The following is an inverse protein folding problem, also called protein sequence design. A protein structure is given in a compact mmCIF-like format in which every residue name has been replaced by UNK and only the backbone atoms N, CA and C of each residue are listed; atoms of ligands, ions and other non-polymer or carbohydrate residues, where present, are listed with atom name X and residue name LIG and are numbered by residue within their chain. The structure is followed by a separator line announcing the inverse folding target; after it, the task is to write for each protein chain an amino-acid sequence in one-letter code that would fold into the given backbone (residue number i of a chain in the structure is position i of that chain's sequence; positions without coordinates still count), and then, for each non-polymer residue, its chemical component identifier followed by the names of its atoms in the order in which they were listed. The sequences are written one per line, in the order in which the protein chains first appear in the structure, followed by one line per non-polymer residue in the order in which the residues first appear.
data_IF_870797393484
#
_entry.id   IF_870797393484
#
_cell.length_a   1.000
_cell.length_b   1.000
_cell.length_c   1.000
_cell.angle_alpha   90.00
_cell.angle_beta   90.00
_cell.angle_gamma   90.00
#
_symmetry.space_group_name_H-M   'P 1'
#
loop_
_entity.id
_entity.type
_entity.pdbx_description
1 polymer ?
#
# COMPACT_ATOMS: atom_id res chain seq x y z
N UNK A 1 -13.86 15.03 -0.74
CA UNK A 1 -13.75 13.20 -0.13
C UNK A 1 -14.61 13.11 0.73
N UNK A 2 -14.95 11.58 0.20
CA UNK A 2 -15.74 11.04 1.63
C UNK A 2 -14.95 10.94 2.76
N UNK A 3 -15.92 11.15 4.03
CA UNK A 3 -15.60 11.71 5.57
C UNK A 3 -14.15 10.37 5.75
N UNK A 4 -13.44 10.42 6.01
CA UNK A 4 -12.74 8.95 6.85
C UNK A 4 -13.40 8.18 7.50
N UNK A 5 -13.50 6.95 6.94
CA UNK A 5 -14.20 5.57 7.32
C UNK A 5 -13.40 5.25 8.73
N UNK A 6 -14.38 5.35 9.64
CA UNK A 6 -14.13 4.84 11.03
C UNK A 6 -15.09 3.59 11.23
N UNK A 7 -13.62 2.69 11.26
CA UNK A 7 -13.77 0.99 11.66
C UNK A 7 -14.28 0.69 13.07
N UNK A 8 -15.29 -0.15 13.16
CA UNK A 8 -15.14 -1.05 14.52
C UNK A 8 -14.40 -1.54 14.94
N UNK A 9 -13.54 -1.25 16.33
CA UNK A 9 -12.29 -1.69 17.16
C UNK A 9 -12.96 -3.45 17.15
N UNK A 10 -13.76 -4.20 17.24
CA UNK A 10 -14.41 -5.21 17.48
C UNK A 10 -14.24 -5.86 15.99
N UNK A 11 -14.03 -5.38 15.08
CA UNK A 11 -13.93 -6.12 13.31
C UNK A 11 -12.78 -6.01 13.00
N UNK A 12 -11.81 -5.80 14.27
CA UNK A 12 -10.20 -5.18 13.22
C UNK A 12 -9.73 -6.57 13.71
N UNK A 13 -8.90 -7.51 12.48
CA UNK A 13 -8.16 -8.10 13.08
C UNK A 13 -6.43 -8.36 12.78
N UNK A 14 -5.90 -8.27 13.64
CA UNK A 14 -4.31 -7.98 13.35
C UNK A 14 -3.37 -9.18 13.39
N UNK A 15 -2.72 -9.09 12.70
CA UNK A 15 -1.51 -10.11 12.32
C UNK A 15 -0.56 -10.05 13.55
N UNK A 16 -0.22 -10.98 14.47
CA UNK A 16 0.81 -11.13 15.64
C UNK A 16 2.19 -10.68 15.21
N UNK A 17 2.82 -9.82 16.18
CA UNK A 17 4.03 -9.25 15.70
C UNK A 17 5.34 -10.54 15.73
N UNK A 18 4.83 -11.77 16.16
CA UNK A 18 5.97 -12.65 16.10
C UNK A 18 6.12 -13.27 14.71
N UNK A 19 4.76 -13.50 13.49
CA UNK A 19 5.01 -13.43 12.65
C UNK A 19 5.77 -12.70 11.38
N UNK A 20 6.08 -11.64 12.06
CA UNK A 20 7.12 -10.81 11.31
C UNK A 20 8.49 -10.80 11.88
N UNK A 21 8.74 -11.49 13.06
CA UNK A 21 10.11 -11.82 13.65
C UNK A 21 11.47 -12.42 13.14
N UNK A 22 11.71 -13.16 12.29
CA UNK A 22 12.37 -13.67 11.07
C UNK A 22 12.38 -13.44 10.06
N UNK A 23 11.64 -12.16 9.24
CA UNK A 23 11.27 -12.37 7.93
C UNK A 23 12.83 -11.54 7.26
N UNK A 24 13.73 -12.97 5.67
CA UNK A 24 15.04 -12.86 5.92
C UNK A 24 14.65 -11.47 4.94
N UNK A 25 16.15 -10.40 5.10
CA UNK A 25 16.61 -9.16 4.10
C UNK A 25 15.55 -8.32 4.29
N UNK A 26 14.64 -8.42 5.54
CA UNK A 26 13.78 -7.54 6.02
C UNK A 26 14.10 -7.01 7.69
N UNK A 27 15.32 -6.20 7.93
CA UNK A 27 15.39 -5.87 9.57
C UNK A 27 14.95 -4.52 9.68
N UNK A 28 13.55 -3.80 8.94
CA UNK A 28 13.06 -3.17 9.55
C UNK A 28 12.21 -2.95 10.36
N UNK A 29 12.01 -1.60 11.73
CA UNK A 29 11.17 -1.86 12.53
C UNK A 29 9.89 -1.51 11.98
N UNK A 30 8.86 -1.71 11.79
CA UNK A 30 7.97 -1.07 12.08
C UNK A 30 6.97 0.13 12.80
N UNK A 31 6.65 1.48 12.37
CA UNK A 31 6.10 2.17 12.91
C UNK A 31 5.17 2.42 12.81
N UNK A 32 3.98 2.94 13.29
CA UNK A 32 2.52 2.86 13.18
C UNK A 32 1.67 3.93 13.78
N UNK A 33 1.00 3.97 12.80
CA UNK A 33 -0.30 5.86 13.38
C UNK A 33 -1.84 5.22 13.17
N UNK A 34 -2.26 5.87 13.68
CA UNK A 34 -3.85 5.40 14.22
C UNK A 34 -4.63 5.97 13.18
N UNK A 35 -5.50 5.79 12.17
CA UNK A 35 -6.25 6.10 11.22
C UNK A 35 -7.54 5.91 11.08
N UNK A 36 -8.92 6.39 11.76
CA UNK A 36 -10.15 5.65 11.34
C UNK A 36 -10.46 4.72 12.30
N UNK A 37 -9.56 4.68 13.28
CA UNK A 37 -9.64 3.56 14.22
C UNK A 37 -8.99 2.44 13.62
N UNK A 38 -7.92 2.19 12.61
CA UNK A 38 -6.67 1.12 11.95
C UNK A 38 -5.64 1.89 12.23
N UNK A 39 -4.58 1.22 12.76
CA UNK A 39 -3.42 0.92 12.73
C UNK A 39 -2.44 0.54 11.95
N UNK A 40 -2.26 1.65 10.50
CA UNK A 40 -1.60 1.38 9.97
C UNK A 40 -0.04 1.19 10.04
N UNK A 41 0.79 0.15 9.71
CA UNK A 41 2.03 0.38 9.81
C UNK A 41 3.14 0.88 8.78
N UNK A 42 4.38 0.91 9.00
CA UNK A 42 4.84 2.01 7.65
C UNK A 42 6.53 1.46 8.26
N UNK A 43 7.18 1.55 7.16
CA UNK A 43 9.01 1.55 7.55
C UNK A 43 9.08 2.92 7.15
N UNK A 44 10.08 3.81 7.79
CA UNK A 44 10.76 5.20 7.47
C UNK A 44 12.36 5.05 8.03
N UNK A 45 13.18 4.99 7.01
CA UNK A 45 14.64 4.66 7.12
C UNK A 45 15.40 6.04 6.48
N UNK A 46 16.75 6.02 6.93
CA UNK A 46 17.19 6.99 6.57
C UNK A 46 17.51 8.70 7.16
N UNK A 47 17.90 9.62 6.55
CA UNK A 47 18.27 10.85 6.89
C UNK A 47 16.49 11.43 7.12
N UNK A 48 16.00 12.27 8.13
CA UNK A 48 15.09 12.55 8.44
C UNK A 48 14.93 13.63 6.88
N UNK A 49 16.22 14.38 6.96
CA UNK A 49 16.10 16.16 5.91
C UNK A 49 15.98 15.62 5.16
N UNK A 50 16.01 14.69 4.56
CA UNK A 50 16.29 14.12 2.73
C UNK A 50 14.50 13.75 2.37
N UNK A 51 14.42 14.10 1.51
CA UNK A 51 13.12 14.26 0.84
C UNK A 51 12.63 12.72 0.77
N UNK A 52 11.86 12.75 1.03
CA UNK A 52 11.48 11.34 1.23
C UNK A 52 10.93 10.24 -0.37
N UNK A 53 11.87 9.05 -0.56
CA UNK A 53 10.74 8.00 -1.23
C UNK A 53 9.83 7.40 -0.57
N UNK A 54 8.60 7.37 -1.64
CA UNK A 54 7.62 7.03 -0.77
C UNK A 54 7.35 5.58 -1.76
N UNK A 55 7.40 4.13 -1.16
CA UNK A 55 6.79 3.16 -1.64
C UNK A 55 5.96 2.46 -1.67
N UNK A 56 4.84 2.76 -2.75
CA UNK A 56 3.68 2.13 -2.56
C UNK A 56 3.42 0.87 -3.23
N UNK A 57 3.35 -0.73 -2.40
CA UNK A 57 2.77 -1.50 -2.66
C UNK A 57 1.61 -1.98 -3.16
N UNK A 58 1.26 -2.83 -4.14
CA UNK A 58 -0.35 -3.41 -4.69
C UNK A 58 -0.54 -4.82 -3.94
N UNK A 59 -1.69 -5.78 -4.10
CA UNK A 59 -1.86 -6.86 -4.10
C UNK A 59 -0.66 -8.16 -5.01
N UNK A 60 -0.97 -9.06 -3.86
CA UNK A 60 -0.85 -9.26 -2.76
C UNK A 60 0.47 -8.85 -1.93
N UNK A 61 0.89 -7.97 -2.08
CA UNK A 61 2.20 -7.99 -1.22
C UNK A 61 2.20 -6.83 0.41
N UNK A 62 3.03 -6.68 0.43
CA UNK A 62 3.41 -5.51 1.53
C UNK A 62 4.64 -4.82 1.57
N UNK A 63 4.92 -3.83 2.13
CA UNK A 63 6.00 -3.38 2.38
C UNK A 63 7.63 -3.86 1.85
N UNK A 64 7.19 -5.15 2.57
CA UNK A 64 8.44 -6.76 1.98
C UNK A 64 8.77 -6.62 0.94
N UNK A 65 7.93 -6.21 -0.48
CA UNK A 65 8.31 -5.67 -1.83
C UNK A 65 9.52 -5.23 -2.14
N UNK A 66 9.76 -4.29 -1.32
CA UNK A 66 10.75 -3.42 -1.56
C UNK A 66 12.08 -3.80 -0.83
N UNK A 67 12.65 -4.85 -0.24
CA UNK A 67 13.67 -4.92 0.82
C UNK A 67 14.60 -4.89 0.04
N UNK A 68 14.62 -5.84 -1.74
CA UNK A 68 15.92 -5.26 -2.37
C UNK A 68 16.19 -4.11 -2.97
N UNK A 69 15.26 -3.07 -2.46
CA UNK A 69 15.46 -1.78 -3.31
C UNK A 69 15.69 -0.74 -2.26
N UNK A 70 15.13 -1.19 -0.70
CA UNK A 70 15.30 -0.42 0.47
C UNK A 70 17.06 0.35 0.39
N UNK A 71 17.86 -0.83 0.59
CA UNK A 71 19.40 -0.85 0.79
C UNK A 71 19.91 0.15 0.20
N UNK A 72 19.95 -0.24 -1.27
CA UNK A 72 20.20 0.81 -2.48
C UNK A 72 20.11 1.95 -2.14
N UNK A 73 18.74 2.44 -1.83
CA UNK A 73 18.30 3.99 -1.84
C UNK A 73 18.91 4.63 -0.92
N UNK A 74 18.54 3.90 0.65
CA UNK A 74 19.19 4.62 1.85
C UNK A 74 21.07 4.52 1.77
N UNK A 75 21.39 4.04 0.93
CA UNK A 75 22.96 3.87 0.30
C UNK A 75 23.23 5.09 -0.40
N UNK A 76 22.08 5.73 -1.08
CA UNK A 76 22.29 6.42 -1.69
C UNK A 76 22.05 7.66 -1.06
N UNK A 77 21.32 7.69 0.20
CA UNK A 77 21.23 8.78 1.39
C UNK A 77 19.96 9.44 1.20
N UNK A 78 19.02 8.70 0.41
CA UNK A 78 17.44 9.18 0.48
C UNK A 78 17.06 8.34 1.37
N UNK A 79 16.10 9.34 2.33
CA UNK A 79 14.79 8.69 3.36
C UNK A 79 14.00 7.98 2.89
N UNK A 80 13.56 6.78 3.30
CA UNK A 80 12.59 5.89 2.70
C UNK A 80 11.49 5.67 3.17
N UNK A 81 9.98 5.79 2.65
CA UNK A 81 8.72 5.52 3.65
C UNK A 81 8.51 4.38 2.92
N UNK A 82 7.64 3.54 3.54
CA UNK A 82 6.76 1.73 2.50
C UNK A 82 6.14 2.30 3.64
N UNK A 83 4.62 2.55 2.96
CA UNK A 83 3.31 1.96 4.59
C UNK A 83 2.81 0.46 3.69
N UNK A 84 2.24 -0.54 4.84
CA UNK A 84 1.25 -1.47 4.40
C UNK A 84 0.45 -0.97 4.11
N UNK A 85 -0.69 -0.94 2.95
CA UNK A 85 -1.73 -1.16 3.22
C UNK A 85 -2.65 -1.37 4.15
N UNK A 86 -3.96 -0.84 4.18
CA UNK A 86 -5.09 -1.47 5.20
C UNK A 86 -5.24 -3.02 4.44
N UNK A 87 -5.28 -4.13 5.55
CA UNK A 87 -5.91 -5.59 4.90
C UNK A 87 -4.20 -6.21 4.95
N UNK A 88 -2.82 -5.63 4.44
CA UNK A 88 -2.01 -6.09 4.83
C UNK A 88 -0.93 -5.65 4.99
N UNK A 89 0.64 -6.84 5.52
CA UNK A 89 1.26 -6.78 5.97
C UNK A 89 1.07 -6.62 7.22
N UNK A 90 1.54 -5.79 8.06
CA UNK A 90 1.79 -5.23 9.76
C UNK A 90 0.57 -4.46 9.72
N UNK A 91 -0.44 -3.84 9.10
CA UNK A 91 -1.26 -3.10 8.70
C UNK A 91 -2.72 -3.77 9.40
N UNK A 92 -3.47 -3.52 10.19
CA UNK A 92 -4.79 -3.42 10.42
C UNK A 92 -6.05 -4.38 9.39
N UNK A 93 -6.44 -5.44 9.61
CA UNK A 93 -7.54 -5.91 8.44
C UNK A 93 -8.93 -6.10 9.07
N UNK A 94 -9.47 -4.59 8.47
CA UNK A 94 -10.96 -4.89 8.70
C UNK A 94 -11.53 -6.31 8.36
N UNK A 95 -12.47 -7.22 9.56
CA UNK A 95 -13.19 -8.19 8.91
C UNK A 95 -14.28 -8.22 8.01
N UNK A 96 -14.92 -7.40 7.89
CA UNK A 96 -16.07 -6.79 6.77
C UNK A 96 -15.51 -6.41 5.71
N UNK A 97 -15.98 -7.31 4.54
CA UNK A 97 -15.66 -7.13 2.83
C UNK A 97 -16.40 -5.92 2.69
N UNK A 98 -17.20 -5.09 3.16
CA UNK A 98 -18.05 -3.98 2.97
C UNK A 98 -17.13 -3.07 3.35
N UNK A 99 -15.70 -3.13 4.38
CA UNK A 99 -15.17 -2.01 4.66
C UNK A 99 -14.16 -1.77 3.42
N UNK A 100 -13.92 -2.63 2.84
CA UNK A 100 -12.87 -2.67 1.79
C UNK A 100 -13.31 -2.62 0.39
N UNK A 101 -12.89 -0.46 0.07
CA UNK A 101 -13.13 0.03 -0.85
C UNK A 101 -12.24 1.03 -1.84
N UNK A 102 -12.09 1.10 -2.56
CA UNK A 102 -11.37 2.17 -3.06
C UNK A 102 -10.93 3.04 -3.04
N UNK A 103 -12.06 4.17 -2.45
CA UNK A 103 -12.64 5.45 -1.49
C UNK A 103 -12.13 5.41 -0.48
N UNK A 104 -11.99 4.11 0.61
CA UNK A 104 -11.82 3.89 1.51
C UNK A 104 -9.81 3.70 1.86
N UNK A 105 -9.95 2.99 0.80
CA UNK A 105 -8.41 2.75 0.90
C UNK A 105 -7.46 4.24 0.63
N UNK A 106 -8.62 5.17 -0.49
CA UNK A 106 -7.59 6.42 -0.78
C UNK A 106 -7.86 7.01 0.51
N UNK A 107 -9.24 7.10 1.15
CA UNK A 107 -9.03 7.67 2.34
C UNK A 107 -8.12 8.05 3.34
N UNK A 108 -7.89 6.58 3.93
CA UNK A 108 -7.25 5.97 4.84
C UNK A 108 -5.40 6.49 4.64
N UNK A 109 -5.07 6.17 3.19
CA UNK A 109 -3.91 6.58 2.70
C UNK A 109 -3.46 8.58 2.73
N UNK A 110 -4.45 9.02 2.43
CA UNK A 110 -4.56 10.38 2.31
C UNK A 110 -4.20 10.83 4.02
N UNK A 111 -5.21 10.31 4.63
CA UNK A 111 -5.21 10.48 6.19
C UNK A 111 -3.66 10.31 6.73
N UNK A 112 -3.23 8.76 6.14
CA UNK A 112 -1.80 8.53 6.75
C UNK A 112 -0.64 9.46 6.27
N UNK A 113 -1.11 9.79 5.39
CA UNK A 113 0.15 10.66 4.57
C UNK A 113 0.51 11.85 5.35
N UNK A 114 -1.07 12.44 5.72
CA UNK A 114 -1.21 13.74 6.25
C UNK A 114 -0.61 13.64 8.55
N UNK A 115 -1.19 12.99 8.68
CA UNK A 115 -0.55 12.16 9.94
C UNK A 115 0.86 12.17 10.07
N UNK A 116 1.46 11.34 9.03
CA UNK A 116 3.35 11.32 8.90
C UNK A 116 3.59 12.22 8.35
N UNK A 117 3.09 13.41 8.33
CA UNK A 117 3.36 15.02 7.45
C UNK A 117 4.48 14.57 6.02
N UNK A 118 4.52 14.07 5.03
CA UNK A 118 5.10 13.56 4.07
C UNK A 118 5.09 14.69 3.20
N UNK A 119 5.94 15.00 2.84
CA UNK A 119 6.60 16.38 1.98
C UNK A 119 7.29 16.06 0.76
N UNK A 120 7.37 17.06 -0.31
CA UNK A 120 8.29 17.08 -1.13
C UNK A 120 8.50 15.49 -1.67
N UNK A 121 7.91 14.53 -1.64
CA UNK A 121 8.40 13.29 -1.63
C UNK A 121 8.27 12.84 -3.27
N UNK A 122 9.04 11.57 -3.45
CA UNK A 122 9.18 11.03 -4.77
C UNK A 122 8.34 9.52 -4.44
N UNK A 123 6.77 9.61 -5.05
CA UNK A 123 5.92 8.34 -4.98
C UNK A 123 7.12 7.49 -6.05
N UNK A 124 7.31 6.19 -5.57
CA UNK A 124 7.30 5.36 -6.22
C UNK A 124 6.16 4.25 -6.36
N UNK A 125 5.70 3.63 -6.93
CA UNK A 125 3.80 3.11 -6.91
C UNK A 125 3.95 2.06 -8.03
N UNK A 126 3.19 0.53 -7.79
CA UNK A 126 2.77 0.00 -8.78
C UNK A 126 2.08 -0.77 -8.35
N UNK A 127 0.78 -1.32 -9.53
CA UNK A 127 -0.22 -2.38 -9.31
C UNK A 127 -1.45 -1.40 -8.20
N UNK A 128 -1.91 -1.91 -7.37
CA UNK A 128 -3.14 -1.41 -6.51
C UNK A 128 -1.96 0.17 -5.59
N UNK A 129 -1.24 0.19 -5.26
CA UNK A 129 -0.17 1.04 -5.46
C UNK A 129 -0.46 2.34 -5.94
N UNK A 130 -0.22 2.21 -7.39
CA UNK A 130 -0.39 2.68 -7.98
C UNK A 130 -1.90 4.00 -8.33
N UNK A 131 -2.98 2.97 -8.22
CA UNK A 131 -4.46 3.20 -8.47
C UNK A 131 -4.52 4.43 -7.10
N UNK A 132 -4.07 4.06 -5.87
CA UNK A 132 -4.39 4.75 -4.77
C UNK A 132 -3.34 5.68 -4.73
N UNK A 133 -1.91 5.42 -4.85
CA UNK A 133 -0.97 6.91 -4.84
C UNK A 133 -1.16 7.78 -5.77
N UNK A 134 -1.54 7.84 -6.81
CA UNK A 134 -1.90 8.40 -8.29
C UNK A 134 -2.85 9.59 -7.58
N UNK A 135 -4.08 8.84 -6.75
CA UNK A 135 -5.07 9.55 -6.02
C UNK A 135 -4.63 10.39 -4.93
N UNK A 136 -3.76 9.99 -4.10
CA UNK A 136 -3.15 10.47 -3.48
C UNK A 136 -2.59 12.12 -3.66
N UNK A 137 -1.55 12.22 -5.06
CA UNK A 137 -0.92 13.00 -5.62
C UNK A 137 -2.02 14.32 -5.63
N UNK A 138 -2.87 13.26 -7.15
CA UNK A 138 -4.09 14.56 -7.63
C UNK A 138 -4.41 15.24 -6.37
N UNK A 139 -4.76 14.81 -5.14
CA UNK A 139 -5.17 14.71 -3.88
C UNK A 139 -4.36 16.30 -3.18
N UNK A 140 -3.10 16.22 -2.79
CA UNK A 140 -2.41 17.10 -2.41
C UNK A 140 -1.27 17.02 -3.36
N UNK A 141 -0.88 17.72 -4.23
CA UNK A 141 -0.07 18.04 -5.97
C UNK A 141 0.98 18.23 -5.07
N UNK A 142 1.27 19.65 -3.90
CA UNK A 142 2.22 20.01 -3.29
C UNK A 142 3.31 19.09 -2.38
N UNK A 143 2.48 18.53 -2.23
CA UNK A 143 3.41 17.44 -1.16
C UNK A 143 4.31 16.48 -2.01
N UNK A 144 3.87 16.13 -3.48
CA UNK A 144 5.09 15.49 -4.40
C UNK A 144 5.69 16.27 -5.19
N UNK A 145 7.13 16.04 -5.19
CA UNK A 145 7.67 16.60 -6.35
C UNK A 145 8.52 15.88 -7.78
N UNK A 146 7.93 14.36 -7.45
CA UNK A 146 7.93 13.34 -8.26
C UNK A 146 7.44 11.94 -8.16
N UNK A 147 6.78 11.20 -9.34
CA UNK A 147 5.96 9.99 -9.46
C UNK A 147 6.90 9.46 -10.76
N UNK A 148 7.33 8.12 -9.64
CA UNK A 148 7.59 6.71 -10.46
C UNK A 148 6.52 5.61 -10.54
N UNK A 149 5.99 5.43 -11.83
CA UNK A 149 5.22 4.07 -12.41
C UNK A 149 5.28 3.05 -12.80
N UNK A 150 5.33 2.32 -12.36
CA UNK A 150 5.95 0.67 -12.47
C UNK A 150 4.29 -0.02 -12.34
N UNK A 151 4.44 -1.24 -13.86
CA UNK A 151 3.40 -1.68 -13.58
C UNK A 151 1.77 -1.21 -13.52
N UNK A 152 1.24 -0.24 -13.24
CA UNK A 152 0.60 0.77 -12.87
C UNK A 152 -0.20 1.67 -14.27
N UNK A 153 -1.19 1.98 -13.19
CA UNK A 153 -1.34 3.24 -13.99
C UNK A 153 -3.35 3.74 -13.59
N UNK A 154 -3.72 5.29 -13.94
CA UNK A 154 -4.68 5.46 -13.07
C UNK A 154 -5.84 5.57 -14.15
N UNK A 155 -7.04 4.54 -14.23
CA UNK A 155 -8.13 4.23 -14.77
C UNK A 155 -8.86 6.20 -14.82
N UNK A 156 -8.94 6.20 -16.54
CA UNK A 156 -9.85 7.71 -16.15
C UNK A 156 -11.02 8.36 -16.41
N UNK A 157 -11.85 6.81 -16.86
CA UNK A 157 -13.31 6.61 -17.15
C UNK A 157 -13.12 6.42 -18.87
N UNK A 158 -12.10 7.06 -19.32
CA UNK A 158 -12.49 7.20 -20.62
C UNK A 158 -11.79 6.68 -21.65
N UNK A 159 -11.42 5.09 -21.20
CA UNK A 159 -10.64 3.87 -21.79
C UNK A 159 -11.90 2.74 -22.05
N UNK A 160 -12.18 2.57 -23.03
CA UNK A 160 -12.72 2.00 -23.77
C UNK A 160 -13.74 0.60 -22.69
N UNK A 161 -14.10 -0.44 -23.28
CA UNK A 161 -14.92 -1.49 -22.48
C UNK A 161 -14.04 -2.35 -21.69
N UNK A 162 -14.43 -2.69 -20.64
CA UNK A 162 -13.23 -3.12 -19.73
C UNK A 162 -13.02 -4.66 -19.88
N UNK A 163 -11.73 -5.32 -20.59
CA UNK A 163 -12.00 -6.65 -20.69
C UNK A 163 -12.78 -7.86 -20.19
N UNK A 164 -13.48 -8.84 -20.85
CA UNK A 164 -14.09 -9.97 -20.62
C UNK A 164 -13.18 -10.28 -19.61
N UNK A 165 -11.94 -11.34 -19.94
CA UNK A 165 -11.68 -11.49 -19.23
C UNK A 165 -11.08 -10.84 -17.82
N UNK A 166 -10.91 -9.62 -17.80
CA UNK A 166 -10.97 -8.68 -16.33
C UNK A 166 -11.74 -9.03 -15.08
N UNK A 167 -13.04 -9.22 -15.92
CA UNK A 167 -14.17 -9.05 -15.45
C UNK A 167 -14.74 -10.58 -14.93
N UNK A 168 -14.04 -11.27 -15.53
CA UNK A 168 -13.93 -12.59 -15.14
C UNK A 168 -13.08 -13.46 -13.90
N UNK A 169 -11.81 -12.22 -14.23
CA UNK A 169 -10.57 -12.44 -12.92
C UNK A 169 -11.35 -11.53 -11.46
N UNK A 170 -11.94 -10.54 -11.93
CA UNK A 170 -12.61 -9.91 -10.84
C UNK A 170 -14.07 -10.86 -9.88
N UNK A 171 -14.69 -11.15 -10.86
CA UNK A 171 -15.63 -12.15 -10.50
C UNK A 171 -15.16 -13.37 -9.43
N UNK A 172 -13.72 -14.21 -10.16
CA UNK A 172 -13.37 -15.37 -9.74
C UNK A 172 -12.68 -14.35 -8.02
N UNK A 173 -12.09 -13.63 -8.18
CA UNK A 173 -11.18 -13.37 -6.82
C UNK A 173 -11.99 -12.77 -6.15
N UNK A 174 -14.03 -11.95 -6.20
CA UNK A 174 -14.39 -11.82 -4.92
C UNK A 174 -15.02 -12.72 -4.67
N UNK A 175 -15.91 -13.81 -5.19
CA UNK A 175 -16.58 -14.62 -4.90
C UNK A 175 -16.06 -16.08 -4.97
N UNK A 176 -14.92 -16.17 -4.92
CA UNK A 176 -14.22 -17.59 -5.02
C UNK A 176 -13.90 -17.99 -3.49
N UNK A 177 -14.44 -19.24 -3.07
CA UNK A 177 -14.51 -19.37 -1.78
C UNK A 177 -12.91 -19.79 -1.39
N UNK A 178 -12.07 -20.28 -1.88
CA UNK A 178 -10.38 -20.76 -2.41
C UNK A 178 -9.96 -19.62 -3.48
N UNK A 179 -8.90 -19.08 -2.91
CA UNK A 179 -8.40 -18.27 -3.70
C UNK A 179 -6.92 -18.38 -3.42
N UNK A 180 -6.14 -19.40 -4.03
CA UNK A 180 -4.56 -20.24 -3.50
C UNK A 180 -3.75 -18.97 -4.56
N UNK A 181 -3.28 -17.92 -3.32
CA UNK A 181 -2.44 -16.31 -3.48
C UNK A 181 -1.19 -17.09 -3.40
N UNK A 182 -0.60 -17.75 -2.38
CA UNK A 182 0.77 -18.45 -2.52
C UNK A 182 0.89 -19.39 -4.23
N UNK A 183 0.27 -19.90 -4.46
CA UNK A 183 0.55 -20.34 -5.54
C UNK A 183 0.58 -19.43 -7.05
N UNK A 184 -0.32 -18.79 -6.74
CA UNK A 184 -0.64 -17.53 -8.11
C UNK A 184 0.69 -16.81 -7.98
N UNK A 185 1.44 -16.30 -6.81
CA UNK A 185 2.47 -15.39 -6.42
C UNK A 185 3.70 -16.38 -7.18
N UNK A 186 3.95 -17.82 -6.83
CA UNK A 186 4.68 -18.13 -6.95
C UNK A 186 4.90 -18.64 -8.54
N UNK A 187 3.87 -18.59 -9.36
CA UNK A 187 3.91 -18.85 -10.95
C UNK A 187 4.25 -17.73 -11.67
N UNK A 188 3.80 -16.52 -10.61
CA UNK A 188 3.64 -15.25 -11.45
C UNK A 188 5.09 -14.68 -11.23
N UNK A 189 6.24 -15.24 -10.38
CA UNK A 189 7.30 -14.95 -10.00
C UNK A 189 8.38 -15.43 -10.81
N UNK A 190 9.01 -15.09 -11.86
CA UNK A 190 10.64 -15.34 -12.88
C UNK A 190 11.66 -15.92 -11.89
N UNK A 191 11.93 -17.00 -11.84
CA UNK A 191 12.87 -17.33 -11.35
C UNK A 191 14.61 -16.66 -11.48
#
# INVERSE_FOLDING_TARGET
MKSLPVIDKARILRTPEDRFAHIADFPYVAKYVEIGGLRIAYIDEGPREAAPILLMHGEPTWSYLYRKMIPGLLAAGHRVIAPDLVGFGRSDKPSAKEDFSYANHVAWMVGWMEAVDIQNATLFCQDWGSLIGLRMVTHSPDRFARVVLANGGLPTGTQGVVPKAFKIWRAFARFSPWFPIGRIVNSGCAQ
#
